data_IF_315712632667
#
_entry.id   IF_315712632667
#
_cell.length_a   1.000
_cell.length_b   1.000
_cell.length_c   1.000
_cell.angle_alpha   90.00
_cell.angle_beta   90.00
_cell.angle_gamma   90.00
#
_symmetry.space_group_name_H-M   'P 1'
#
loop_
_entity.id
_entity.type
_entity.pdbx_description
1 polymer ?
#
# COMPACT_ATOMS: atom_id res chain seq x y z
N UNK A 1 1.65 -13.86 -19.49
CA UNK A 1 1.92 -12.33 -19.61
C UNK A 1 2.42 -11.92 -21.32
N UNK A 2 1.70 -10.70 -22.00
CA UNK A 2 1.67 -10.18 -23.13
C UNK A 2 2.61 -9.18 -23.81
N UNK A 3 3.18 -8.63 -23.10
CA UNK A 3 3.82 -7.27 -23.07
C UNK A 3 5.22 -7.42 -23.49
N UNK A 4 5.79 -7.67 -24.31
CA UNK A 4 7.10 -7.96 -24.98
C UNK A 4 7.77 -7.29 -25.97
N UNK A 5 8.23 -5.56 -25.53
CA UNK A 5 8.58 -4.23 -26.16
C UNK A 5 9.72 -4.19 -25.84
N UNK A 6 10.10 -4.02 -26.42
CA UNK A 6 12.11 -3.71 -26.00
C UNK A 6 12.24 -2.19 -25.47
N UNK A 7 11.60 -1.43 -26.42
CA UNK A 7 11.32 -0.07 -25.61
C UNK A 7 10.55 0.47 -24.90
N UNK A 8 9.96 -0.05 -24.45
CA UNK A 8 9.08 1.03 -23.22
C UNK A 8 9.70 1.41 -22.03
N UNK A 9 9.87 2.47 -21.85
CA UNK A 9 10.43 3.71 -21.46
C UNK A 9 9.97 4.47 -19.78
N UNK A 10 8.80 3.48 -19.51
CA UNK A 10 7.91 3.75 -18.36
C UNK A 10 7.20 3.11 -17.75
N UNK A 11 7.23 2.54 -16.96
CA UNK A 11 6.46 1.80 -16.00
C UNK A 11 5.48 2.24 -15.07
N UNK A 12 4.32 2.24 -14.60
CA UNK A 12 3.72 3.10 -13.81
C UNK A 12 2.72 2.25 -13.30
N UNK A 13 3.12 1.86 -11.77
CA UNK A 13 2.10 1.18 -10.42
C UNK A 13 1.31 1.79 -9.52
N UNK A 14 -0.16 1.84 -10.58
CA UNK A 14 -0.90 2.30 -9.30
C UNK A 14 -1.74 1.77 -8.28
N UNK A 15 -0.93 1.52 -7.15
CA UNK A 15 -1.35 0.96 -6.03
C UNK A 15 -0.03 -0.02 -5.51
N UNK A 16 -0.33 -0.37 -4.20
CA UNK A 16 0.93 -1.30 -3.79
C UNK A 16 0.92 -3.03 -4.81
N UNK A 17 1.73 -3.24 -5.21
CA UNK A 17 2.05 -4.32 -5.63
C UNK A 17 1.79 -5.85 -4.87
N UNK A 18 1.23 -6.88 -5.20
CA UNK A 18 1.34 -7.81 -4.01
C UNK A 18 2.17 -8.39 -3.57
N UNK A 19 3.79 -8.11 -4.02
CA UNK A 19 4.97 -8.82 -3.59
C UNK A 19 5.86 -8.34 -4.32
N UNK A 20 7.42 -8.10 -4.08
CA UNK A 20 8.52 -7.50 -4.64
C UNK A 20 8.80 -8.59 -6.05
N UNK A 21 8.19 -9.53 -6.06
CA UNK A 21 8.74 -10.24 -6.94
C UNK A 21 7.31 -9.82 -8.39
N UNK A 22 6.31 -9.39 -8.09
CA UNK A 22 5.25 -8.93 -9.02
C UNK A 22 5.67 -7.52 -9.45
N UNK A 23 6.56 -6.51 -8.29
CA UNK A 23 7.01 -5.26 -8.91
C UNK A 23 8.01 -5.78 -9.60
N UNK A 24 9.15 -6.38 -9.19
CA UNK A 24 10.72 -6.85 -10.48
C UNK A 24 9.98 -7.56 -11.29
N UNK A 25 9.18 -8.19 -11.77
CA UNK A 25 9.05 -8.95 -12.79
C UNK A 25 8.01 -8.09 -13.71
N UNK A 26 7.46 -7.22 -12.95
CA UNK A 26 6.47 -6.04 -14.05
C UNK A 26 7.90 -4.75 -14.43
N UNK A 27 8.52 -4.19 -13.37
CA UNK A 27 9.43 -3.20 -13.90
C UNK A 27 10.52 -3.50 -14.60
N UNK A 28 10.79 -4.63 -14.55
CA UNK A 28 11.58 -5.43 -15.40
C UNK A 28 11.31 -5.32 -16.81
N UNK A 29 9.84 -5.12 -17.04
CA UNK A 29 9.38 -4.68 -18.75
C UNK A 29 10.56 -3.79 -19.11
N UNK A 30 10.33 -2.82 -18.82
CA UNK A 30 11.01 -1.29 -18.84
C UNK A 30 12.65 -1.82 -19.32
N UNK A 31 12.90 -0.69 -20.48
CA UNK A 31 14.51 -0.60 -20.69
C UNK A 31 15.34 -2.01 -21.22
N UNK A 32 14.66 -2.68 -21.58
CA UNK A 32 15.26 -4.09 -22.75
C UNK A 32 15.62 -3.97 -23.59
N UNK A 33 16.14 -2.44 -24.29
CA UNK A 33 16.93 -2.69 -25.54
C UNK A 33 18.31 -1.72 -24.83
N UNK A 34 18.21 -1.58 -23.45
CA UNK A 34 19.44 -0.91 -22.62
C UNK A 34 19.53 0.20 -22.40
N UNK A 35 18.32 0.68 -23.04
CA UNK A 35 18.12 2.20 -22.89
C UNK A 35 17.64 2.69 -21.24
N UNK A 36 18.12 3.80 -20.76
CA UNK A 36 17.25 4.39 -19.19
C UNK A 36 15.80 4.56 -19.50
N UNK A 37 15.18 4.18 -18.43
CA UNK A 37 13.70 3.81 -18.60
C UNK A 37 13.08 4.42 -17.11
N UNK A 38 11.80 4.91 -16.56
CA UNK A 38 10.98 5.08 -15.46
C UNK A 38 10.14 4.38 -15.01
N UNK A 39 10.57 3.47 -13.90
CA UNK A 39 9.57 3.01 -12.47
C UNK A 39 9.17 3.91 -11.72
N UNK A 40 7.56 3.53 -11.67
CA UNK A 40 7.11 4.71 -10.83
C UNK A 40 6.48 3.93 -9.97
N UNK A 41 6.26 4.12 -8.99
CA UNK A 41 5.10 3.71 -7.61
C UNK A 41 4.49 4.86 -7.29
N UNK A 42 3.22 4.64 -7.83
CA UNK A 42 2.38 5.27 -7.31
C UNK A 42 1.01 4.94 -6.08
N UNK A 43 1.16 5.22 -4.48
CA UNK A 43 0.74 4.64 -3.92
C UNK A 43 0.24 5.12 -2.79
N UNK A 44 -0.52 4.62 -1.43
CA UNK A 44 -0.92 5.16 -0.87
C UNK A 44 -0.61 5.29 0.40
N UNK A 45 0.29 6.01 1.04
CA UNK A 45 1.68 5.19 2.06
C UNK A 45 0.33 5.87 3.59
N UNK A 46 -0.76 6.17 3.47
CA UNK A 46 -1.35 6.53 4.77
C UNK A 46 -2.01 5.11 5.17
N UNK A 47 -2.21 4.35 3.85
CA UNK A 47 -3.02 2.78 3.96
C UNK A 47 -2.61 1.69 4.02
N UNK A 48 -2.25 0.97 4.55
CA UNK A 48 -1.60 -0.47 4.87
C UNK A 48 -2.31 -1.41 3.18
N UNK A 49 -1.65 -1.60 2.79
CA UNK A 49 -1.82 -2.86 1.65
C UNK A 49 -3.03 -3.97 2.14
N UNK A 50 -3.53 -4.55 1.82
CA UNK A 50 -4.39 -5.49 1.53
C UNK A 50 -4.20 -6.80 0.59
N UNK A 51 -4.48 -7.85 0.89
CA UNK A 51 -4.31 -8.60 -0.40
C UNK A 51 -5.83 -8.73 -1.17
N UNK A 52 -5.63 -9.62 -2.50
CA UNK A 52 -6.26 -9.50 -2.57
C UNK A 52 -7.44 -10.56 -2.81
N UNK A 53 -8.33 -10.93 -2.99
CA UNK A 53 -9.19 -11.76 -2.03
C UNK A 53 -9.31 -12.88 -3.33
N UNK A 54 -8.88 -13.86 -2.29
CA UNK A 54 -8.22 -15.27 -3.34
C UNK A 54 -8.39 -16.50 -2.28
N UNK A 55 -8.73 -18.03 -3.00
CA UNK A 55 -8.82 -19.36 -2.09
C UNK A 55 -7.23 -19.58 -1.76
N UNK A 56 -6.87 -19.11 -1.02
CA UNK A 56 -5.72 -19.56 -0.29
C UNK A 56 -5.37 -20.67 1.05
N UNK A 57 -4.83 -21.60 0.90
CA UNK A 57 -4.44 -22.63 2.42
C UNK A 57 -4.19 -21.03 3.48
N UNK A 58 -4.25 -21.34 4.69
CA UNK A 58 -4.33 -20.57 5.90
C UNK A 58 -2.35 -20.42 5.94
N UNK A 59 -1.30 -21.40 5.07
CA UNK A 59 0.43 -20.74 5.30
C UNK A 59 0.70 -20.58 3.86
N UNK A 60 0.11 -20.49 2.52
CA UNK A 60 -0.04 -19.45 1.63
C UNK A 60 -0.45 -18.33 2.04
N UNK A 61 -1.38 -18.41 2.58
CA UNK A 61 -2.05 -16.76 3.19
C UNK A 61 -0.73 -15.90 3.87
N UNK A 62 -0.72 -16.73 4.80
CA UNK A 62 0.79 -16.39 6.21
C UNK A 62 1.89 -15.69 4.69
N UNK A 63 2.50 -16.88 3.86
CA UNK A 63 3.29 -16.42 2.64
C UNK A 63 2.88 -15.40 2.26
N UNK A 64 2.00 -14.69 1.46
CA UNK A 64 1.38 -13.67 0.84
C UNK A 64 1.91 -12.73 1.60
N UNK A 65 1.21 -12.52 2.81
CA UNK A 65 0.93 -11.57 3.53
C UNK A 65 2.65 -11.27 4.21
N UNK A 66 3.78 -11.82 3.62
CA UNK A 66 4.88 -11.62 4.15
C UNK A 66 5.54 -10.65 2.88
N UNK A 67 5.38 -11.77 1.93
CA UNK A 67 5.49 -11.01 0.96
C UNK A 67 5.03 -9.34 0.26
N UNK A 68 3.79 -9.29 0.79
CA UNK A 68 3.07 -8.06 0.86
C UNK A 68 4.11 -6.99 1.89
N UNK A 69 4.33 -7.27 3.17
CA UNK A 69 4.72 -6.87 4.01
C UNK A 69 6.05 -6.11 3.17
N UNK A 70 6.93 -7.04 2.92
CA UNK A 70 8.04 -7.25 2.30
C UNK A 70 7.95 -5.89 1.13
N UNK A 71 7.28 -5.65 0.38
CA UNK A 71 6.66 -4.91 -0.25
C UNK A 71 6.76 -3.37 -0.36
N UNK A 72 6.00 -3.47 0.51
CA UNK A 72 5.36 -2.18 1.54
C UNK A 72 6.60 -1.72 2.47
N UNK A 73 7.36 -2.52 2.93
CA UNK A 73 8.72 -1.97 3.39
C UNK A 73 9.48 -1.39 2.42
N UNK A 74 9.74 -1.82 1.37
CA UNK A 74 10.40 -1.72 0.43
C UNK A 74 10.15 0.19 -0.33
N UNK A 75 8.68 -0.10 -0.41
CA UNK A 75 8.26 1.53 -0.68
C UNK A 75 8.36 2.91 0.60
N UNK A 76 8.46 1.97 1.84
CA UNK A 76 8.29 3.02 2.79
C UNK A 76 10.18 3.56 3.47
N UNK A 77 10.68 2.78 2.93
CA UNK A 77 11.98 3.36 3.19
C UNK A 77 12.70 4.01 2.49
N UNK A 78 13.66 4.92 3.16
CA UNK A 78 13.57 6.37 2.50
C UNK A 78 15.52 6.45 2.84
N UNK A 79 15.98 5.59 3.07
CA UNK A 79 17.14 5.56 3.67
C UNK A 79 18.25 4.76 2.58
N UNK A 80 17.94 4.23 2.57
CA UNK A 80 18.55 2.73 1.54
C UNK A 80 18.68 2.58 -0.49
N UNK A 81 19.24 3.00 -0.43
CA UNK A 81 19.17 2.68 -2.45
C UNK A 81 18.51 1.57 -2.43
N UNK A 82 17.35 1.61 -3.34
CA UNK A 82 16.14 0.92 -4.07
C UNK A 82 16.92 -0.50 -4.41
N UNK A 83 17.87 -0.42 -5.49
CA UNK A 83 18.51 -1.34 -6.58
C UNK A 83 19.58 -2.24 -5.03
N UNK A 84 19.75 -2.32 -4.39
CA UNK A 84 20.50 -2.54 -3.15
C UNK A 84 18.87 -3.65 -2.06
N UNK A 85 18.14 -2.58 -1.47
CA UNK A 85 16.95 -3.66 -1.16
C UNK A 85 16.97 -4.68 -2.23
N UNK A 86 16.44 -4.44 -3.18
CA UNK A 86 16.20 -5.81 -4.40
C UNK A 86 16.75 -6.84 -4.80
N UNK A 87 18.18 -6.46 -4.98
CA UNK A 87 19.10 -7.48 -5.06
C UNK A 87 19.40 -8.04 -3.85
N UNK A 88 19.49 -7.85 -3.10
CA UNK A 88 19.55 -8.09 -1.33
C UNK A 88 18.22 -9.05 -1.25
N UNK A 89 17.30 -8.86 -1.49
CA UNK A 89 15.59 -9.41 -1.28
C UNK A 89 15.59 -10.57 -2.65
N UNK A 90 16.22 -10.79 -2.97
CA UNK A 90 16.57 -12.15 -4.46
C UNK A 90 17.59 -12.91 -3.77
N UNK A 91 18.77 -12.42 -2.50
CA UNK A 91 19.82 -13.17 -2.08
C UNK A 91 21.18 -12.93 -3.10
N UNK A 92 21.21 -11.89 -3.48
CA UNK A 92 22.59 -11.57 -4.69
C UNK A 92 22.74 -10.36 -3.30
N UNK A 93 24.46 -10.44 -3.80
CA UNK A 93 24.98 -9.60 -2.86
C UNK A 93 25.37 -7.77 -3.77
N UNK A 94 24.92 -7.06 -3.09
CA UNK A 94 24.60 -5.89 -3.82
C UNK A 94 26.05 -5.15 -4.22
N UNK A 95 26.95 -5.64 -4.63
CA UNK A 95 28.96 -5.55 -4.25
C UNK A 95 29.01 -3.64 -4.16
N UNK A 96 28.28 -2.83 -4.85
CA UNK A 96 28.07 -1.48 -4.75
C UNK A 96 27.60 -0.67 -3.82
N UNK A 97 27.98 0.57 -3.19
CA UNK A 97 27.73 1.26 -2.04
C UNK A 97 25.99 2.12 -2.30
N UNK A 98 25.61 2.33 -3.59
CA UNK A 98 24.56 2.73 -4.37
C UNK A 98 24.94 2.74 -5.81
N UNK A 99 23.20 2.76 -6.30
CA UNK A 99 22.98 2.78 -7.77
C UNK A 99 23.13 4.35 -8.34
N UNK A 100 23.54 4.95 -7.73
CA UNK A 100 23.20 6.44 -8.27
C UNK A 100 21.67 6.75 -9.06
N UNK A 101 21.21 6.19 -9.28
CA UNK A 101 19.91 6.37 -10.12
C UNK A 101 18.41 6.09 -9.67
N UNK A 102 18.01 5.41 -8.49
CA UNK A 102 17.05 5.75 -7.42
C UNK A 102 16.67 6.94 -7.03
N UNK A 103 15.32 7.34 -6.31
CA UNK A 103 14.79 8.34 -5.89
C UNK A 103 15.80 8.54 -4.30
N UNK A 104 16.13 7.25 -3.47
CA UNK A 104 16.96 7.70 -2.44
C UNK A 104 18.30 7.97 -2.81
N UNK A 105 18.75 7.84 -3.72
CA UNK A 105 20.27 8.05 -3.80
C UNK A 105 19.97 9.52 -4.17
N UNK A 106 19.50 10.05 -5.14
CA UNK A 106 19.16 10.86 -6.07
C UNK A 106 19.17 12.23 -4.90
N UNK A 107 17.91 12.17 -4.43
CA UNK A 107 17.58 13.05 -3.26
C UNK A 107 18.46 12.73 -2.13
N UNK A 108 18.83 11.52 -1.92
CA UNK A 108 19.69 12.08 -0.40
C UNK A 108 18.51 10.99 0.61
N UNK A 109 19.26 10.47 1.77
CA UNK A 109 18.52 10.29 3.31
C UNK A 109 17.59 11.50 3.38
N UNK A 110 16.89 11.39 4.31
CA UNK A 110 16.04 12.88 5.05
C UNK A 110 17.22 12.92 6.36
N UNK A 111 17.19 13.96 7.10
CA UNK A 111 17.95 14.36 8.04
C UNK A 111 17.37 12.89 9.20
N UNK A 112 18.30 12.87 10.19
CA UNK A 112 18.27 11.54 11.07
C UNK A 112 17.66 12.71 12.20
N UNK A 113 16.63 11.75 12.65
CA UNK A 113 15.69 12.36 13.74
C UNK A 113 16.04 11.54 15.17
N UNK A 114 16.50 12.17 15.81
CA UNK A 114 16.35 11.67 17.70
C UNK A 114 14.77 11.26 18.14
N UNK A 115 14.53 10.46 18.05
CA UNK A 115 13.01 9.37 17.95
C UNK A 115 12.97 9.00 19.52
N UNK A 116 14.01 9.22 20.40
CA UNK A 116 14.43 8.29 21.73
C UNK A 116 13.03 8.14 22.50
N UNK A 117 12.43 9.86 22.78
CA UNK A 117 11.61 10.11 23.96
C UNK A 117 10.19 9.09 23.40
N UNK A 118 9.83 9.38 21.91
CA UNK A 118 8.68 8.60 21.76
C UNK A 118 9.09 7.05 21.72
N UNK A 119 10.16 6.73 21.09
CA UNK A 119 10.03 5.12 21.15
C UNK A 119 10.33 4.41 22.93
N UNK A 120 10.43 5.34 24.05
CA UNK A 120 10.86 5.65 25.45
C UNK A 120 9.09 5.15 26.20
N UNK A 121 8.34 6.58 25.42
CA UNK A 121 7.37 6.43 25.62
C UNK A 121 6.14 5.42 25.31
N UNK A 122 6.85 4.68 23.84
CA UNK A 122 5.66 3.91 23.18
C UNK A 122 5.65 2.53 24.06
N UNK A 123 7.21 2.60 24.37
CA UNK A 123 7.52 0.82 25.25
C UNK A 123 6.68 0.83 26.27
N UNK A 124 7.17 2.22 27.65
CA UNK A 124 6.57 2.13 28.65
C UNK A 124 4.84 1.84 28.52
N UNK A 125 4.30 1.91 27.47
CA UNK A 125 2.63 2.40 27.71
C UNK A 125 2.58 0.69 27.34
N UNK A 126 3.32 0.04 26.50
CA UNK A 126 3.16 -1.65 26.07
C UNK A 126 3.51 -2.60 27.39
N UNK A 127 4.58 -2.01 27.99
CA UNK A 127 4.94 -3.08 29.43
C UNK A 127 3.97 -2.65 30.50
N UNK A 128 3.75 -1.22 30.60
CA UNK A 128 2.62 -0.92 31.63
C UNK A 128 1.53 -2.10 31.36
N UNK A 129 0.65 -2.11 30.31
CA UNK A 129 -0.26 -2.62 30.11
C UNK A 129 -0.28 -4.16 30.03
N UNK A 130 0.60 -4.59 29.98
CA UNK A 130 1.26 -6.03 29.91
C UNK A 130 1.30 -6.35 31.45
N UNK A 131 1.56 -5.07 32.29
CA UNK A 131 1.85 -5.55 33.64
C UNK A 131 0.62 -5.90 34.57
N UNK A 132 -0.21 -5.12 33.97
CA UNK A 132 -1.90 -5.31 34.33
C UNK A 132 -2.60 -6.11 33.76
N UNK A 133 -2.60 -6.20 32.75
CA UNK A 133 -3.43 -7.40 32.02
C UNK A 133 -2.97 -9.01 33.27
N UNK A 134 -1.15 -9.25 33.33
CA UNK A 134 -1.20 -10.36 34.08
C UNK A 134 -1.67 -10.38 35.90
N UNK A 135 -1.95 -9.31 36.36
CA UNK A 135 -2.07 -8.72 37.55
C UNK A 135 -3.68 -9.53 37.74
N UNK A 136 -4.97 -9.28 36.75
CA UNK A 136 -5.86 -9.53 36.72
C UNK A 136 -6.61 -11.14 36.75
N UNK A 137 -5.38 -11.54 35.98
CA UNK A 137 -5.70 -13.07 35.79
C UNK A 137 -5.14 -14.10 37.22
N UNK A 138 -5.09 -13.69 37.78
CA UNK A 138 -4.18 -14.31 39.52
C UNK A 138 -4.85 -13.86 40.48
N UNK A 139 -5.87 -13.63 40.08
CA UNK A 139 -6.89 -13.08 41.51
C UNK A 139 -8.08 -14.05 41.42
N UNK A 140 -8.37 -15.12 42.43
CA UNK A 140 -9.49 -16.15 43.62
C UNK A 140 -10.50 -16.28 43.23
N UNK A 141 -11.17 -16.96 42.75
CA UNK A 141 -12.65 -17.27 42.95
C UNK A 141 -13.45 -16.51 43.95
N UNK A 142 -14.57 -15.92 43.21
CA UNK A 142 -15.76 -15.66 44.41
C UNK A 142 -16.86 -16.12 44.05
N UNK A 143 -17.90 -16.84 43.81
CA UNK A 143 -18.76 -17.01 42.92
C UNK A 143 -19.75 -16.27 42.84
N UNK A 144 -20.80 -16.03 42.28
CA UNK A 144 -22.39 -15.81 42.37
C UNK A 144 -22.48 -14.88 40.96
N UNK A 145 -22.41 -15.75 40.15
CA UNK A 145 -23.60 -15.14 39.10
C UNK A 145 -23.23 -14.25 37.72
N UNK A 146 -22.17 -13.95 37.46
CA UNK A 146 -21.86 -13.54 36.12
C UNK A 146 -21.28 -13.94 34.98
N UNK A 147 -21.59 -15.43 34.86
CA UNK A 147 -21.21 -16.34 34.03
C UNK A 147 -20.99 -16.23 32.54
N UNK A 148 -22.18 -14.75 32.25
CA UNK A 148 -22.42 -14.73 31.03
C UNK A 148 -21.94 -13.23 30.80
N UNK A 149 -21.60 -12.64 31.33
CA UNK A 149 -21.32 -11.05 30.52
C UNK A 149 -19.33 -10.74 31.01
N UNK A 150 -18.38 -12.10 31.60
CA UNK A 150 -17.18 -11.92 31.41
C UNK A 150 -16.55 -12.67 30.64
N UNK A 151 -17.15 -13.26 29.64
CA UNK A 151 -16.49 -13.26 28.55
C UNK A 151 -16.61 -12.80 27.23
N UNK A 152 -16.73 -11.80 27.26
CA UNK A 152 -16.64 -10.50 26.47
C UNK A 152 -15.14 -10.16 26.06
N UNK A 153 -14.43 -11.35 25.23
CA UNK A 153 -13.16 -11.17 24.31
C UNK A 153 -12.09 -10.08 25.36
N UNK A 154 -11.19 -10.40 25.93
CA UNK A 154 -9.83 -9.80 26.46
C UNK A 154 -9.28 -9.26 24.48
N UNK A 155 -9.97 -8.29 23.94
CA UNK A 155 -9.31 -8.38 22.48
C UNK A 155 -7.74 -8.30 22.64
N UNK A 156 -6.91 -8.21 22.25
CA UNK A 156 -5.17 -7.98 22.15
C UNK A 156 -5.52 -6.36 21.70
N UNK A 157 -4.39 -5.30 22.95
CA UNK A 157 -4.82 -4.21 22.64
C UNK A 157 -4.02 -3.71 21.43
N UNK A 158 -4.81 -3.60 20.41
CA UNK A 158 -4.30 -2.81 19.01
C UNK A 158 -3.22 -1.30 19.12
N UNK A 159 -2.54 -1.63 17.98
CA UNK A 159 -1.67 -0.07 18.22
C UNK A 159 -2.31 1.30 18.24
N UNK A 160 -3.39 1.24 18.17
CA UNK A 160 -4.39 3.07 17.81
C UNK A 160 -4.89 2.79 19.59
N UNK A 161 -4.73 1.98 20.17
CA UNK A 161 -5.27 2.00 21.81
C UNK A 161 -3.99 2.50 22.58
N UNK A 162 -2.69 1.74 22.30
CA UNK A 162 -1.50 2.41 22.75
C UNK A 162 -1.67 3.83 22.14
N UNK A 163 -1.73 4.55 20.84
CA UNK A 163 -1.45 5.62 20.57
C UNK A 163 -2.31 6.41 21.54
N UNK A 164 -3.53 6.24 21.73
CA UNK A 164 -4.51 6.64 22.13
C UNK A 164 -4.06 7.07 24.05
N UNK A 165 -3.39 6.05 24.45
CA UNK A 165 -3.03 6.08 25.94
C UNK A 165 -1.89 7.33 26.01
N UNK A 166 -0.91 7.17 24.53
CA UNK A 166 0.02 8.11 24.45
C UNK A 166 -0.09 9.41 24.69
N UNK A 167 -1.55 9.71 23.56
CA UNK A 167 -1.97 11.19 24.02
C UNK A 167 -2.22 11.60 24.86
N UNK A 168 -2.92 10.91 25.89
CA UNK A 168 -3.74 10.71 27.15
C UNK A 168 -2.47 11.50 28.13
N UNK A 169 -1.34 10.81 27.85
CA UNK A 169 -0.29 10.71 28.86
C UNK A 169 0.65 12.07 28.72
N UNK A 170 0.93 12.24 27.56
CA UNK A 170 1.49 13.52 27.16
C UNK A 170 1.38 14.46 26.26
N UNK A 171 1.37 15.72 26.80
CA UNK A 171 0.85 16.61 25.80
C UNK A 171 1.56 17.35 24.44
N UNK A 172 3.14 16.98 24.75
CA UNK A 172 3.76 16.93 23.76
C UNK A 172 3.18 15.82 21.94
N UNK A 173 2.55 14.80 22.70
CA UNK A 173 2.22 13.79 21.57
C UNK A 173 0.73 13.94 20.72
N UNK A 174 0.01 14.69 21.48
CA UNK A 174 -1.09 15.08 21.13
C UNK A 174 -1.83 15.26 19.70
N UNK A 175 -1.00 15.86 19.10
CA UNK A 175 -0.96 16.35 17.63
C UNK A 175 -0.30 15.57 16.83
N UNK A 176 0.62 14.27 17.22
CA UNK A 176 1.32 13.50 16.33
C UNK A 176 0.06 12.53 16.01
N UNK A 177 0.31 12.38 14.36
CA UNK A 177 -0.64 11.49 13.90
C UNK A 177 -0.34 10.11 14.11
N UNK A 178 -1.87 9.33 13.95
CA UNK A 178 -1.42 7.87 14.19
C UNK A 178 -0.35 7.23 13.12
N UNK A 179 -0.15 7.88 11.67
CA UNK A 179 0.63 7.22 10.46
C UNK A 179 1.70 7.24 11.37
N UNK A 180 2.65 8.55 12.09
CA UNK A 180 3.79 8.37 12.39
C UNK A 180 4.22 7.44 13.61
N UNK A 181 3.03 7.41 14.42
CA UNK A 181 3.39 5.93 15.09
C UNK A 181 3.41 4.73 14.62
N UNK A 182 2.49 4.73 13.11
CA UNK A 182 2.67 3.44 12.67
C UNK A 182 3.96 2.78 11.76
N UNK A 183 4.82 4.07 11.56
CA UNK A 183 6.28 4.19 10.67
C UNK A 183 6.97 4.19 11.73
N UNK A 184 6.77 4.32 13.03
CA UNK A 184 7.96 4.52 14.23
C UNK A 184 7.44 2.52 14.80
N UNK A 185 7.17 2.47 14.72
CA UNK A 185 6.66 0.92 15.25
C UNK A 185 7.22 -0.03 13.99
N UNK A 186 7.42 0.18 13.05
CA UNK A 186 7.92 -0.62 11.99
C UNK A 186 9.27 -0.32 12.09
N UNK A 187 10.04 0.69 12.54
CA UNK A 187 11.38 1.34 12.57
C UNK A 187 11.71 0.16 14.10
N UNK A 188 10.94 0.51 14.95
CA UNK A 188 11.29 -0.32 16.10
C UNK A 188 11.14 -2.26 15.88
N UNK A 189 10.35 -2.44 14.98
CA UNK A 189 10.13 -4.10 14.94
C UNK A 189 11.35 -4.03 14.47
N UNK A 190 11.92 -3.77 13.06
CA UNK A 190 13.33 -4.00 12.35
C UNK A 190 14.33 -3.98 13.26
N UNK A 191 14.06 -3.20 14.16
CA UNK A 191 15.71 -2.93 15.25
C UNK A 191 15.19 -4.64 15.88
N UNK A 192 14.15 -4.66 16.29
CA UNK A 192 14.17 -6.02 17.38
C UNK A 192 13.34 -5.27 19.00
N UNK A 193 13.23 -4.69 19.05
CA UNK A 193 12.60 -3.94 20.24
C UNK A 193 11.01 -4.33 20.66
N UNK A 194 10.38 -4.41 19.32
CA UNK A 194 8.71 -5.29 19.37
C UNK A 194 9.03 -5.99 18.60
N UNK A 195 7.80 -6.86 18.87
CA UNK A 195 7.21 -8.34 17.97
C UNK A 195 5.77 -7.91 17.52
N UNK A 196 5.22 -8.70 16.87
CA UNK A 196 3.73 -8.80 16.09
C UNK A 196 3.50 -10.09 17.49
N UNK A 197 2.34 -9.67 18.56
CA UNK A 197 1.41 -10.36 19.69
C UNK A 197 0.66 -11.52 18.67
N UNK A 198 0.53 -11.18 17.89
CA UNK A 198 -0.68 -11.89 16.90
C UNK A 198 -0.28 -13.32 16.20
N UNK A 199 -1.31 -14.48 16.21
CA UNK A 199 -0.65 -15.71 15.48
C UNK A 199 -0.50 -15.31 13.44
N UNK A 200 -1.32 -14.31 13.39
CA UNK A 200 -1.82 -14.03 12.03
C UNK A 200 -0.47 -13.02 11.42
N UNK A 201 -0.18 -13.11 10.36
CA UNK A 201 0.86 -12.34 9.52
C UNK A 201 -0.27 -11.26 9.16
N UNK A 202 0.92 -10.16 9.43
CA UNK A 202 0.20 -8.70 9.34
C UNK A 202 1.10 -8.36 8.25
N UNK A 203 0.82 -6.92 7.90
CA UNK A 203 1.77 -6.12 6.18
C UNK A 203 2.46 -4.89 7.67
N UNK A 204 1.63 -5.05 8.87
CA UNK A 204 2.21 -4.16 9.96
C UNK A 204 1.80 -4.53 10.90
N UNK A 205 2.32 -4.22 11.82
CA UNK A 205 2.57 -4.63 13.65
C UNK A 205 1.07 -3.78 13.66
N UNK A 206 0.82 -4.61 14.27
CA UNK A 206 -1.11 -4.45 15.00
C UNK A 206 -1.29 -4.81 16.29
N UNK A 207 -0.57 -5.81 16.92
CA UNK A 207 -0.39 -5.96 18.54
C UNK A 207 0.83 -5.95 18.73
N UNK A 208 1.26 -4.58 19.22
CA UNK A 208 2.77 -4.52 19.66
C UNK A 208 3.34 -5.54 20.69
N UNK A 209 3.75 -6.24 20.84
CA UNK A 209 4.62 -6.84 22.31
C UNK A 209 6.23 -6.32 22.15
N UNK A 210 6.57 -5.73 23.42
CA UNK A 210 7.69 -5.38 24.31
C UNK A 210 8.91 -6.65 24.21
N UNK A 211 9.75 -6.68 23.36
CA UNK A 211 10.80 -7.76 23.53
C UNK A 211 11.96 -7.90 24.68
N UNK A 212 13.08 -8.54 25.02
CA UNK A 212 13.84 -8.69 25.76
C UNK A 212 14.56 -7.41 25.36
N UNK A 213 15.15 -7.24 24.29
CA UNK A 213 15.66 -6.19 23.82
C UNK A 213 15.06 -4.61 23.76
N UNK A 214 13.75 -4.70 23.98
CA UNK A 214 12.57 -3.51 24.12
C UNK A 214 12.90 -2.92 25.50
N UNK A 215 13.11 -4.12 26.71
CA UNK A 215 12.95 -3.92 27.93
C UNK A 215 13.91 -3.05 28.30
N UNK A 216 15.52 -4.16 27.93
CA UNK A 216 16.67 -3.37 28.28
C UNK A 216 17.09 -2.16 27.72
N UNK A 217 16.46 -1.32 26.80
CA UNK A 217 16.43 -0.31 26.16
C UNK A 217 15.28 0.61 27.20
N UNK A 218 14.54 0.15 27.73
CA UNK A 218 13.93 1.03 28.82
C UNK A 218 14.79 0.88 30.21
N UNK A 219 15.67 -0.06 30.73
CA UNK A 219 16.77 0.08 31.75
C UNK A 219 17.74 0.54 31.76
N UNK A 220 18.04 1.22 29.92
CA UNK A 220 19.12 1.54 29.43
C UNK A 220 18.93 2.80 30.16
N UNK A 221 19.94 3.38 31.51
CA UNK A 221 20.33 4.93 31.33
C UNK A 221 21.20 5.63 30.56
N UNK A 222 21.72 4.96 29.53
CA UNK A 222 22.79 5.89 28.93
C UNK A 222 22.28 7.03 28.16
N UNK A 223 22.76 8.32 27.71
CA UNK A 223 22.41 9.07 27.48
C UNK A 223 22.57 8.87 25.67
N UNK A 224 22.57 7.29 25.41
CA UNK A 224 22.32 7.08 24.08
C UNK A 224 20.85 7.65 23.11
N UNK A 225 21.55 8.33 21.94
CA UNK A 225 20.85 9.08 21.25
C UNK A 225 19.92 7.88 20.28
N UNK A 226 18.65 8.08 19.98
CA UNK A 226 18.26 6.70 18.82
C UNK A 226 18.11 7.86 17.77
N UNK A 227 18.85 8.11 17.03
CA UNK A 227 19.11 8.18 15.51
C UNK A 227 18.36 7.29 14.44
N UNK A 228 16.95 7.82 13.98
CA UNK A 228 16.94 6.97 12.62
C UNK A 228 16.31 7.83 11.90
N UNK A 229 16.38 7.23 10.40
CA UNK A 229 15.64 8.19 9.15
C UNK A 229 14.23 8.03 9.13
N UNK A 230 13.38 8.81 9.45
CA UNK A 230 12.05 8.80 9.20
C UNK A 230 11.69 8.06 8.00
N UNK A 231 10.42 7.05 7.78
CA UNK A 231 10.15 6.96 7.09
C UNK A 231 9.21 7.28 6.24
N UNK A 232 8.64 6.87 5.07
CA UNK A 232 8.10 7.68 3.48
C UNK A 232 6.67 8.28 4.58
N UNK A 233 5.91 7.32 5.09
CA UNK A 233 4.78 7.85 5.68
C UNK A 233 5.02 8.96 7.22
N UNK A 234 5.79 8.52 7.52
CA UNK A 234 6.17 9.50 8.77
C UNK A 234 6.57 11.18 8.69
N UNK A 235 7.19 10.90 7.24
CA UNK A 235 7.43 12.45 6.54
C UNK A 235 6.28 12.94 5.77
N UNK A 236 5.42 11.79 5.37
CA UNK A 236 3.72 11.85 5.25
C UNK A 236 3.34 12.83 6.31
N UNK A 237 2.83 12.27 7.37
CA UNK A 237 1.93 12.82 8.29
C UNK A 237 3.26 14.49 9.24
N UNK A 238 4.38 14.35 9.40
CA UNK A 238 4.87 15.80 9.37
C UNK A 238 4.58 17.21 7.94
N UNK A 239 4.47 16.72 6.64
CA UNK A 239 4.14 17.37 5.71
C UNK A 239 2.83 17.93 6.16
N UNK A 240 2.71 19.02 6.75
CA UNK A 240 1.13 20.15 6.59
C UNK A 240 0.50 19.83 5.13
N UNK A 241 -0.55 18.94 5.04
CA UNK A 241 -1.21 19.02 4.00
C UNK A 241 -1.60 20.89 3.83
N UNK A 242 -0.82 21.45 2.49
CA UNK A 242 -1.31 22.38 2.00
C UNK A 242 -2.52 21.79 1.18
N UNK A 243 -3.48 22.28 1.67
CA UNK A 243 -4.54 22.13 1.26
C UNK A 243 -4.63 22.38 -0.26
N UNK A 244 -5.02 21.70 -1.01
CA UNK A 244 -4.26 21.70 -2.32
C UNK A 244 -5.07 22.51 -3.27
N UNK A 245 -4.57 23.88 -3.64
CA UNK A 245 -4.59 24.95 -4.30
C UNK A 245 -5.71 25.14 -4.35
N UNK A 246 -6.12 26.65 -3.53
CA UNK A 246 -7.51 27.56 -4.41
C UNK A 246 -7.28 27.06 -5.76
N UNK A 247 -8.06 27.22 -6.39
CA UNK A 247 -8.22 26.69 -7.90
C UNK A 247 -7.91 28.03 -8.20
N UNK A 248 -7.10 29.10 -8.01
CA UNK A 248 -6.30 30.11 -8.42
C UNK A 248 -4.68 29.64 -8.57
N UNK A 249 -4.63 28.38 -7.83
CA UNK A 249 -2.62 28.30 -7.71
C UNK A 249 -2.71 26.98 -8.86
N UNK A 250 -3.81 26.54 -9.64
CA UNK A 250 -3.69 25.67 -10.87
C UNK A 250 -3.87 26.44 -11.69
N UNK A 251 -2.88 27.13 -12.27
CA UNK A 251 -2.22 28.30 -12.93
C UNK A 251 -2.55 27.70 -14.27
N UNK A 252 -3.51 28.35 -15.04
CA UNK A 252 -4.40 28.20 -16.04
C UNK A 252 -4.67 26.91 -16.95
N UNK A 253 -4.95 26.01 -16.09
CA UNK A 253 -5.18 24.22 -16.88
C UNK A 253 -6.25 23.76 -17.37
N UNK A 254 -6.34 22.86 -17.66
CA UNK A 254 -7.49 22.34 -19.13
C UNK A 254 -8.91 22.31 -18.32
N UNK A 255 -8.58 23.00 -16.80
CA UNK A 255 -10.59 22.99 -16.09
C UNK A 255 -10.67 24.57 -16.11
N UNK A 256 -9.53 25.26 -16.72
CA UNK A 256 -9.50 26.74 -16.77
C UNK A 256 -11.32 27.10 -17.87
N UNK A 257 -12.11 27.82 -17.22
CA UNK A 257 -13.48 28.38 -17.64
C UNK A 257 -13.34 29.25 -19.15
N UNK A 258 -12.35 29.94 -18.76
CA UNK A 258 -11.65 30.88 -20.40
C UNK A 258 -11.12 29.61 -21.46
N UNK A 259 -9.82 29.02 -21.34
CA UNK A 259 -9.38 28.19 -21.85
C UNK A 259 -10.70 26.77 -22.49
N UNK A 260 -11.61 26.76 -22.01
CA UNK A 260 -12.64 25.59 -21.91
C UNK A 260 -13.67 26.40 -22.95
N UNK A 261 -13.87 27.86 -23.11
CA UNK A 261 -14.84 28.81 -23.42
C UNK A 261 -13.83 29.06 -24.78
N UNK A 262 -12.49 29.64 -25.10
CA UNK A 262 -11.93 29.38 -25.84
C UNK A 262 -12.31 27.88 -27.24
N UNK A 263 -11.92 26.72 -26.49
CA UNK A 263 -11.71 25.56 -27.37
C UNK A 263 -13.46 25.25 -27.92
N UNK A 264 -14.48 25.47 -26.80
CA UNK A 264 -15.55 25.86 -27.46
C UNK A 264 -15.74 26.66 -28.83
N UNK A 265 -15.50 27.21 -28.97
CA UNK A 265 -15.96 28.68 -29.72
C UNK A 265 -14.73 28.52 -30.97
N UNK A 266 -13.64 27.79 -30.55
CA UNK A 266 -12.64 27.00 -32.17
C UNK A 266 -13.22 26.00 -32.72
N UNK A 267 -13.78 24.83 -31.52
CA UNK A 267 -14.29 23.98 -32.37
C UNK A 267 -16.06 23.83 -33.00
N UNK A 268 -16.66 25.23 -32.80
CA UNK A 268 -18.05 25.95 -33.51
C UNK A 268 -17.29 26.71 -34.77
N UNK A 269 -16.30 27.44 -34.61
CA UNK A 269 -15.95 27.87 -35.80
C UNK A 269 -14.91 27.18 -36.98
N UNK A 270 -14.79 25.73 -36.05
CA UNK A 270 -13.72 24.74 -37.31
C UNK A 270 -14.68 23.96 -37.53
N UNK A 271 -16.08 23.98 -37.87
CA UNK A 271 -17.55 23.04 -38.13
C UNK A 271 -17.48 23.54 -39.27
N UNK A 272 -16.77 23.21 -40.51
CA UNK A 272 -16.98 22.81 -41.97
C UNK A 272 -18.11 22.23 -42.17
N UNK A 273 -19.34 23.54 -43.05
CA UNK A 273 -20.33 22.55 -43.06
C UNK A 273 -20.01 21.66 -43.65
N UNK A 274 -20.90 20.28 -42.71
CA UNK A 274 -20.82 18.78 -43.24
C UNK A 274 -21.55 18.66 -44.72
N UNK A 275 -20.91 18.85 -45.80
CA UNK A 275 -21.37 18.44 -47.14
C UNK A 275 -22.25 17.00 -46.81
N UNK A 276 -23.87 17.33 -47.24
CA UNK A 276 -24.89 16.98 -47.45
C UNK A 276 -24.57 15.36 -47.77
N UNK A 277 -24.47 14.65 -46.86
CA UNK A 277 -23.99 12.55 -47.25
C UNK A 277 -24.78 12.60 -48.02
N UNK A 278 -24.63 12.50 -49.41
CA UNK A 278 -25.54 12.16 -50.27
C UNK A 278 -26.41 10.39 -50.09
N UNK A 279 -27.66 10.61 -50.09
CA UNK A 279 -28.67 9.20 -49.37
C UNK A 279 -27.71 7.97 -49.84
N UNK A 280 -27.79 7.26 -48.76
CA UNK A 280 -26.87 6.08 -48.91
C UNK A 280 -28.02 4.95 -49.98
N UNK A 281 -28.04 4.38 -51.24
CA UNK A 281 -28.81 3.87 -52.12
C UNK A 281 -28.44 2.34 -51.07
N UNK A 282 -29.83 1.92 -50.71
CA UNK A 282 -29.98 1.05 -49.97
C UNK A 282 -29.52 -0.35 -50.64
N UNK A 283 -28.74 -0.93 -50.36
CA UNK A 283 -28.14 -2.54 -50.90
C UNK A 283 -28.69 -3.63 -50.23
N UNK A 284 -29.90 -4.09 -51.03
CA UNK A 284 -30.71 -5.28 -50.75
C UNK A 284 -30.13 -6.33 -50.18
N UNK A 285 -29.90 -6.99 -48.98
CA UNK A 285 -29.60 -7.99 -48.71
C UNK A 285 -30.80 -8.84 -48.56
N UNK A 286 -31.43 -9.73 -49.42
CA UNK A 286 -31.77 -10.83 -49.67
C UNK A 286 -31.37 -12.13 -48.52
N UNK A 287 -31.59 -11.44 -47.47
CA UNK A 287 -31.88 -13.06 -46.67
C UNK A 287 -32.67 -13.81 -45.87
N UNK A 288 -33.10 -14.78 -47.00
CA UNK A 288 -34.30 -15.88 -46.94
C UNK A 288 -34.08 -16.28 -45.45
N UNK A 289 -35.06 -15.55 -44.88
CA UNK A 289 -35.28 -15.80 -43.63
C UNK A 289 -36.65 -17.25 -43.48
N UNK A 290 -35.96 -18.45 -43.00
CA UNK A 290 -36.85 -19.71 -43.04
C UNK A 290 -37.39 -20.24 -41.61
N UNK A 291 -38.09 -20.12 -41.31
CA UNK A 291 -39.09 -20.07 -40.07
C UNK A 291 -38.78 -21.29 -39.32
N UNK A 292 -38.57 -22.62 -39.78
CA UNK A 292 -38.52 -23.63 -39.25
C UNK A 292 -36.99 -24.11 -38.26
N UNK A 293 -36.02 -22.86 -38.61
CA UNK A 293 -34.63 -23.02 -37.95
C UNK A 293 -35.27 -22.32 -36.66
N UNK A 294 -35.88 -21.64 -36.42
CA UNK A 294 -36.75 -20.95 -34.79
C UNK A 294 -36.71 -21.76 -33.83
N UNK A 295 -37.22 -23.04 -34.33
CA UNK A 295 -37.56 -24.15 -32.67
C UNK A 295 -36.38 -24.98 -33.05
N UNK A 296 -36.04 -25.91 -31.62
CA UNK A 296 -35.52 -27.21 -31.17
C UNK A 296 -36.32 -28.39 -32.08
N UNK A 297 -36.86 -28.44 -32.41
CA UNK A 297 -37.46 -29.43 -33.09
C UNK A 297 -37.24 -29.44 -34.81
N UNK A 298 -37.42 -27.98 -35.26
CA UNK A 298 -36.85 -27.55 -36.68
C UNK A 298 -35.18 -27.98 -36.50
N UNK A 299 -34.69 -28.00 -35.75
CA UNK A 299 -33.43 -27.82 -35.75
C UNK A 299 -32.53 -29.36 -36.10
N UNK A 300 -33.09 -30.29 -35.26
CA UNK A 300 -33.02 -31.75 -35.08
C UNK A 300 -32.98 -32.25 -36.63
N UNK A 301 -34.37 -31.42 -37.06
CA UNK A 301 -35.00 -32.80 -38.01
C UNK A 301 -34.42 -32.12 -39.37
N UNK A 302 -33.46 -30.68 -39.63
CA UNK A 302 -32.79 -30.21 -40.41
C UNK A 302 -31.06 -30.79 -40.40
N UNK A 303 -30.74 -31.35 -39.14
CA UNK A 303 -29.74 -31.66 -38.68
C UNK A 303 -29.38 -33.43 -39.73
N UNK A 304 -30.63 -34.02 -39.33
CA UNK A 304 -31.00 -35.24 -39.66
C UNK A 304 -30.90 -35.80 -40.72
N UNK A 305 -31.62 -34.50 -41.68
CA UNK A 305 -31.79 -34.69 -42.83
C UNK A 305 -30.44 -34.55 -43.95
N UNK A 306 -29.77 -34.05 -42.93
CA UNK A 306 -28.21 -33.89 -44.10
C UNK A 306 -27.35 -34.95 -43.55
N UNK A 307 -27.62 -36.56 -42.92
CA UNK A 307 -27.33 -37.49 -42.87
C UNK A 307 -27.36 -38.57 -44.08
N UNK A 308 -28.00 -37.95 -44.94
CA UNK A 308 -28.19 -39.66 -46.17
C UNK A 308 -27.22 -38.71 -47.34
#
# INVERSE_FOLDING_TARGET
>A
MGIDKLNVRRIIHYGWPQSLEAYYQEAGRAGRDGKLADCILYANLSRVPTLLPNRRSEDQTKQAYKMLSDCFRYGMNTSCCRAKILVEYFGEDFGYGKCLLCDACVDGPPDMQNLKEEAKIFLQVISAYNVQSNFTDGSYDDGINSDKIRHKFMEKPNLKMFVSIIRDQSQKFLATDLIWWQGLARIMENKGYIREGDEKVHVQIKFPEVTKLGLEFLQSETEESFNVYPEADMLLSTKKSKCHSSFSEWGKGWADPEIRRQRLERSFNNRQPRKQRKPRKKRKWSRKFNPESSTVRGRLSAKLSKKK
#
